data_IF_128504221214
#
_entry.id   IF_128504221214
#
_cell.length_a   1.000
_cell.length_b   1.000
_cell.length_c   1.000
_cell.angle_alpha   90.00
_cell.angle_beta   90.00
_cell.angle_gamma   90.00
#
_symmetry.space_group_name_H-M   'P 1'
#
loop_
_entity.id
_entity.type
_entity.pdbx_description
1 polymer ?
#
# COMPACT_ATOMS: atom_id res chain seq x y z
N UNK A 1 -8.88 -22.53 6.36
CA UNK A 1 -8.07 -21.52 5.63
C UNK A 1 -6.95 -21.24 6.69
N UNK A 2 -5.97 -21.32 5.77
CA UNK A 2 -4.38 -21.12 6.64
C UNK A 2 -4.05 -19.50 6.97
N UNK A 3 -4.68 -19.71 8.72
CA UNK A 3 -4.32 -18.31 9.29
C UNK A 3 -3.32 -17.30 9.00
N UNK A 4 -2.31 -18.06 8.79
CA UNK A 4 -0.40 -17.60 8.58
C UNK A 4 -0.85 -17.16 7.12
N UNK A 5 -1.60 -17.53 6.56
CA UNK A 5 -1.33 -17.28 5.21
C UNK A 5 -2.63 -15.76 4.92
N UNK A 6 -3.53 -15.92 5.60
CA UNK A 6 -4.42 -14.53 5.65
C UNK A 6 -3.92 -13.51 6.31
N UNK A 7 -3.10 -13.49 7.86
CA UNK A 7 -2.67 -12.41 8.50
C UNK A 7 -1.08 -12.07 7.30
N UNK A 8 -0.54 -12.49 6.84
CA UNK A 8 0.10 -12.14 5.42
C UNK A 8 -0.30 -11.45 4.52
N UNK A 9 -1.41 -11.97 3.75
CA UNK A 9 -1.85 -11.01 2.95
C UNK A 9 -2.60 -9.96 3.71
N UNK A 10 -3.06 -9.79 4.51
CA UNK A 10 -3.65 -8.65 5.42
C UNK A 10 -2.59 -8.23 5.50
N UNK A 11 -1.52 -7.77 5.73
CA UNK A 11 -0.51 -7.08 6.63
C UNK A 11 0.30 -6.78 5.24
N UNK A 12 0.23 -7.51 4.15
CA UNK A 12 0.66 -7.23 2.72
C UNK A 12 -0.14 -5.88 2.53
N UNK A 13 -1.54 -5.85 2.49
CA UNK A 13 -2.28 -5.17 2.20
C UNK A 13 -2.31 -3.70 2.88
N UNK A 14 -2.05 -3.98 4.42
CA UNK A 14 -2.62 -2.61 4.94
C UNK A 14 -0.94 -2.32 5.28
N UNK A 15 0.73 -3.08 4.70
CA UNK A 15 1.71 -2.03 5.24
C UNK A 15 1.67 -1.09 4.86
N UNK A 16 1.60 -0.56 3.46
CA UNK A 16 1.77 1.38 3.49
C UNK A 16 0.77 1.82 3.65
N UNK A 17 -0.38 1.65 4.81
CA UNK A 17 -1.20 2.99 5.10
C UNK A 17 -0.90 4.08 5.59
N UNK A 18 0.37 3.96 6.35
CA UNK A 18 0.86 5.76 6.75
C UNK A 18 0.89 6.14 6.06
N UNK A 19 0.99 5.83 4.54
CA UNK A 19 1.24 6.92 3.64
C UNK A 19 0.22 7.43 3.35
N UNK A 20 -0.96 6.84 3.61
CA UNK A 20 -3.01 7.85 3.70
C UNK A 20 -2.43 8.51 5.05
N UNK A 21 -2.15 7.92 5.52
CA UNK A 21 -2.04 8.76 7.14
C UNK A 21 -1.57 10.47 6.96
N UNK A 22 -0.19 10.29 6.30
CA UNK A 22 0.91 11.16 6.33
C UNK A 22 0.07 11.97 5.49
N UNK A 23 -0.32 12.01 4.64
CA UNK A 23 -0.98 12.46 3.54
C UNK A 23 -2.21 13.19 3.93
N UNK A 24 -3.11 12.82 4.84
CA UNK A 24 -3.99 13.29 5.53
C UNK A 24 -3.93 14.17 6.69
N UNK A 25 -2.56 14.33 7.06
CA UNK A 25 -1.76 15.40 7.50
C UNK A 25 -2.25 15.01 9.28
N UNK A 26 -2.20 13.84 9.64
CA UNK A 26 -2.69 13.09 11.18
C UNK A 26 -1.21 12.74 11.61
N UNK A 27 -0.22 12.84 11.08
CA UNK A 27 1.07 12.41 11.77
C UNK A 27 2.17 13.03 11.08
N UNK A 28 2.89 13.06 11.42
CA UNK A 28 4.33 13.60 10.90
C UNK A 28 5.89 12.44 10.61
N UNK A 29 5.54 11.23 11.59
CA UNK A 29 6.22 10.34 11.78
C UNK A 29 6.75 9.53 10.34
N UNK A 30 7.52 8.98 10.17
CA UNK A 30 7.48 7.78 9.25
C UNK A 30 6.41 6.78 8.74
N UNK A 31 6.30 6.45 7.53
CA UNK A 31 4.90 5.93 7.19
C UNK A 31 4.92 4.53 7.94
N UNK A 32 5.83 3.59 8.18
CA UNK A 32 5.39 2.56 8.87
C UNK A 32 5.31 2.56 10.18
N UNK A 33 5.93 3.74 11.18
CA UNK A 33 5.16 4.13 12.36
C UNK A 33 4.12 4.40 12.14
N UNK A 34 3.88 5.38 11.33
CA UNK A 34 2.21 6.50 11.22
C UNK A 34 0.96 5.74 11.00
N UNK A 35 1.33 4.11 10.11
CA UNK A 35 0.78 3.21 10.14
C UNK A 35 -0.08 2.62 10.72
N UNK A 36 0.91 1.94 11.52
CA UNK A 36 0.93 1.11 12.86
C UNK A 36 0.35 1.78 14.54
N UNK A 37 0.82 3.13 14.37
CA UNK A 37 -0.27 4.23 15.63
C UNK A 37 -1.25 3.99 15.51
N UNK A 38 -1.95 4.46 13.87
CA UNK A 38 -3.17 4.31 13.70
C UNK A 38 -4.51 3.38 13.83
N UNK A 39 -3.80 2.47 13.18
CA UNK A 39 -4.14 1.31 13.54
C UNK A 39 -4.50 0.20 15.16
N UNK A 40 -3.28 1.33 15.95
CA UNK A 40 -3.53 0.94 16.74
C UNK A 40 -4.68 1.71 17.74
N UNK A 41 -3.97 3.03 17.82
CA UNK A 41 -5.01 3.85 18.78
C UNK A 41 -6.92 4.10 18.18
N UNK A 42 -6.73 3.62 17.08
CA UNK A 42 -8.23 3.18 16.16
C UNK A 42 -8.93 2.05 16.45
N UNK A 43 -8.41 1.17 17.28
CA UNK A 43 -8.15 -0.34 17.66
C UNK A 43 -9.06 -1.07 16.60
N UNK A 44 -8.54 -1.18 15.22
CA UNK A 44 -8.63 -1.53 14.20
C UNK A 44 -8.16 -3.39 14.11
N UNK A 45 -7.18 -3.73 14.01
CA UNK A 45 -6.98 -5.65 14.24
C UNK A 45 -6.90 -5.82 15.91
N UNK A 46 -7.93 -6.64 16.04
CA UNK A 46 -8.27 -8.04 16.98
C UNK A 46 -6.71 -8.71 17.53
N UNK A 47 -6.61 -9.33 18.78
CA UNK A 47 -5.76 -9.90 19.10
C UNK A 47 -4.95 -10.62 18.11
N UNK A 48 -5.45 -11.52 17.17
CA UNK A 48 -5.59 -12.94 16.12
C UNK A 48 -4.47 -12.10 15.25
N UNK A 49 -4.31 -10.83 14.33
CA UNK A 49 -4.02 -10.14 13.85
C UNK A 49 -2.99 -9.18 13.90
N UNK A 50 -2.01 -9.44 15.23
CA UNK A 50 -1.19 -8.36 16.01
C UNK A 50 -0.21 -8.52 15.21
N UNK A 51 0.62 -9.72 14.39
CA UNK A 51 1.42 -9.90 13.71
C UNK A 51 1.37 -8.78 12.53
N UNK A 52 0.71 -8.30 12.01
CA UNK A 52 0.46 -6.98 11.05
C UNK A 52 1.36 -6.10 11.30
N UNK A 53 1.33 -5.88 12.94
CA UNK A 53 1.96 -4.36 13.30
C UNK A 53 3.16 -4.90 12.91
N UNK A 54 4.17 -6.08 12.87
CA UNK A 54 5.24 -6.22 12.94
C UNK A 54 5.94 -6.15 11.21
N UNK A 55 4.82 -6.58 10.22
CA UNK A 55 4.72 -6.36 9.29
C UNK A 55 4.68 -4.62 8.77
N UNK A 56 3.92 -3.88 8.86
CA UNK A 56 3.69 -2.40 9.09
C UNK A 56 5.23 -1.82 9.65
N UNK A 57 5.92 -2.07 10.70
CA UNK A 57 6.83 -1.57 11.13
C UNK A 57 7.97 -2.07 10.48
N UNK A 58 8.07 -3.32 10.24
CA UNK A 58 9.50 -3.79 9.29
C UNK A 58 9.53 -3.86 8.20
N UNK A 59 8.71 -3.50 6.94
CA UNK A 59 8.35 -3.68 5.40
C UNK A 59 9.68 -3.00 5.02
N UNK A 60 10.51 -2.10 5.66
CA UNK A 60 11.52 -1.33 4.73
C UNK A 60 13.07 -1.79 5.36
N UNK A 61 14.01 -2.48 4.67
CA UNK A 61 15.43 -2.58 5.29
C UNK A 61 16.16 -1.98 6.34
N UNK A 62 15.42 -0.20 6.03
CA UNK A 62 16.68 0.09 7.09
C UNK A 62 15.76 -0.46 8.70
N UNK A 63 14.24 -0.76 8.73
CA UNK A 63 14.13 -1.03 9.74
C UNK A 63 14.15 -2.57 10.33
N UNK A 64 14.30 -3.23 9.08
CA UNK A 64 14.44 -4.60 8.84
C UNK A 64 15.73 -5.74 9.24
N UNK A 65 16.75 -5.01 8.66
CA UNK A 65 18.14 -5.13 9.13
C UNK A 65 18.38 -5.16 10.59
N UNK A 66 17.69 -4.22 11.44
CA UNK A 66 18.01 -4.02 13.00
C UNK A 66 16.83 -4.73 13.70
N UNK A 67 16.19 -5.43 13.01
CA UNK A 67 14.84 -5.74 13.57
C UNK A 67 15.06 -7.31 14.72
N UNK A 68 14.57 -7.27 15.99
CA UNK A 68 14.48 -8.22 16.11
C UNK A 68 12.99 -9.13 16.25
N UNK A 69 12.98 -10.19 15.46
CA UNK A 69 12.00 -10.36 14.55
C UNK A 69 12.36 -11.85 14.81
N UNK A 70 11.23 -13.01 14.76
CA UNK A 70 11.61 -14.39 14.55
C UNK A 70 11.78 -14.51 12.93
N UNK A 71 13.09 -15.86 13.11
CA UNK A 71 13.15 -15.80 11.82
C UNK A 71 12.00 -16.36 10.74
N UNK A 72 10.95 -16.89 11.55
CA UNK A 72 9.38 -17.05 10.83
C UNK A 72 8.49 -16.04 10.43
N UNK A 73 9.11 -14.85 10.99
CA UNK A 73 8.23 -13.75 10.74
C UNK A 73 7.60 -13.74 9.07
N UNK A 74 6.56 -12.86 9.34
CA UNK A 74 5.86 -12.66 7.93
C UNK A 74 6.73 -10.92 6.87
N UNK A 75 6.77 -10.45 8.14
CA UNK A 75 7.54 -8.98 7.47
C UNK A 75 8.93 -9.32 6.57
N UNK A 76 9.35 -10.01 6.61
CA UNK A 76 10.64 -10.67 5.75
C UNK A 76 9.79 -11.33 4.19
N UNK A 77 8.68 -12.29 4.29
CA UNK A 77 8.16 -12.02 2.98
C UNK A 77 7.34 -10.89 2.18
N UNK A 78 7.34 -10.01 3.25
CA UNK A 78 6.50 -9.08 2.66
C UNK A 78 7.28 -7.83 2.30
N UNK A 79 8.37 -7.81 2.93
CA UNK A 79 9.43 -6.63 2.37
C UNK A 79 9.94 -7.00 1.34
N UNK A 80 10.37 -8.78 0.59
CA UNK A 80 10.37 -8.79 -0.79
C UNK A 80 9.52 -8.85 -1.52
N UNK A 81 8.10 -8.78 -0.88
CA UNK A 81 7.13 -8.66 -2.24
C UNK A 81 6.90 -7.44 -2.39
N UNK A 82 6.95 -6.56 -1.80
CA UNK A 82 7.30 -4.91 -1.71
C UNK A 82 8.30 -4.26 -2.69
N UNK A 83 9.29 -4.83 -2.71
CA UNK A 83 10.24 -4.59 -3.53
C UNK A 83 10.20 -5.27 -5.16
N UNK A 84 9.72 -6.15 -4.84
CA UNK A 84 9.40 -7.12 -6.58
C UNK A 84 8.01 -5.68 -6.54
N UNK A 85 6.80 -5.74 -5.95
CA UNK A 85 5.78 -5.45 -6.79
C UNK A 85 6.17 -3.59 -6.61
N UNK A 86 7.12 -2.95 -6.48
CA UNK A 86 7.80 -1.54 -6.70
C UNK A 86 8.59 -1.72 -7.65
N UNK A 87 9.00 -2.87 -8.17
CA UNK A 87 9.48 -2.94 -9.19
C UNK A 87 10.90 -2.23 -9.47
N UNK A 88 11.53 -2.09 -11.00
CA UNK A 88 12.99 -1.30 -10.82
C UNK A 88 13.28 0.15 -10.64
N UNK A 89 12.17 0.57 -10.48
CA UNK A 89 11.95 2.00 -10.38
C UNK A 89 12.93 2.12 -8.92
N UNK A 90 13.28 1.23 -7.75
CA UNK A 90 14.43 2.01 -6.70
C UNK A 90 15.97 1.81 -7.20
N UNK A 91 16.08 0.93 -8.18
CA UNK A 91 17.17 1.19 -9.14
C UNK A 91 17.53 2.43 -9.71
N UNK A 92 17.01 3.58 -10.27
CA UNK A 92 17.35 4.63 -11.39
C UNK A 92 17.23 5.86 -10.16
N UNK A 93 17.24 6.06 -8.70
CA UNK A 93 16.93 7.40 -8.14
C UNK A 93 17.78 7.47 -6.81
N UNK A 94 18.77 6.87 -6.37
CA UNK A 94 19.35 6.62 -5.83
C UNK A 94 20.65 8.30 -5.79
N UNK A 95 20.66 8.68 -7.09
CA UNK A 95 21.48 9.72 -7.19
C UNK A 95 20.60 10.95 -8.10
N UNK A 96 19.56 11.16 -7.65
CA UNK A 96 18.75 12.24 -8.71
C UNK A 96 17.59 12.68 -7.42
N UNK A 97 18.08 14.27 -7.54
CA UNK A 97 16.65 15.04 -7.01
C UNK A 97 15.64 14.61 -6.71
N UNK A 98 15.05 14.33 -6.06
CA UNK A 98 13.67 14.19 -5.32
C UNK A 98 12.45 14.93 -6.13
N UNK A 99 11.88 14.47 -7.55
CA UNK A 99 11.12 14.87 -8.35
C UNK A 99 9.64 14.65 -7.91
N UNK A 100 8.34 15.39 -7.37
CA UNK A 100 6.96 15.17 -7.08
C UNK A 100 6.82 15.41 -5.63
N UNK A 101 5.65 15.49 -5.58
CA UNK A 101 4.63 16.03 -4.57
C UNK A 101 4.23 14.40 -3.87
N UNK A 102 3.63 14.53 -2.41
CA UNK A 102 2.99 13.50 -1.82
C UNK A 102 1.40 13.83 -2.25
N UNK A 103 1.04 14.97 -2.70
CA UNK A 103 -0.15 15.12 -3.20
C UNK A 103 -0.59 15.10 -4.42
N UNK A 104 0.24 14.72 -5.13
CA UNK A 104 0.03 14.47 -6.60
C UNK A 104 -0.84 13.41 -6.90
N UNK A 105 -1.20 13.77 -8.15
CA UNK A 105 -2.52 12.49 -8.53
C UNK A 105 -1.82 11.42 -9.16
N UNK A 106 -2.90 10.32 -9.00
CA UNK A 106 -2.46 9.68 -10.19
C UNK A 106 -2.17 9.73 -11.60
N UNK A 107 -0.94 9.88 -12.48
CA UNK A 107 -0.67 9.96 -13.97
C UNK A 107 -1.53 8.40 -14.54
N UNK A 108 -2.36 8.78 -15.78
CA UNK A 108 -2.50 7.87 -16.61
C UNK A 108 -1.43 6.86 -17.19
N UNK A 109 -1.77 5.87 -16.74
CA UNK A 109 -0.39 5.15 -17.47
C UNK A 109 -0.63 5.14 -18.80
N UNK A 110 -1.44 5.58 -19.66
CA UNK A 110 -1.46 6.01 -21.30
C UNK A 110 -0.59 7.39 -21.26
N UNK A 111 0.07 7.93 -20.42
CA UNK A 111 0.71 8.86 -20.62
C UNK A 111 2.40 8.68 -21.04
N UNK A 112 2.83 6.93 -20.45
CA UNK A 112 3.90 6.38 -20.92
C UNK A 112 3.70 5.60 -22.17
N UNK A 113 2.39 4.74 -21.76
CA UNK A 113 1.93 4.13 -23.48
C UNK A 113 1.66 4.59 -24.28
N UNK A 114 2.68 4.48 -25.71
CA UNK A 114 2.90 5.02 -26.75
C UNK A 114 3.19 6.63 -26.99
N UNK A 115 3.78 7.71 -25.63
CA UNK A 115 4.13 8.51 -25.40
C UNK A 115 4.46 9.30 -26.72
N UNK A 116 4.87 9.32 -27.64
CA UNK A 116 4.94 9.49 -29.03
C UNK A 116 3.38 9.87 -29.78
N UNK A 117 2.56 9.19 -29.44
CA UNK A 117 1.27 9.96 -30.21
C UNK A 117 0.15 10.72 -28.69
N UNK A 118 0.81 10.82 -27.95
CA UNK A 118 0.28 11.60 -26.93
C UNK A 118 0.52 12.37 -26.09
N UNK A 119 0.77 13.92 -26.79
CA UNK A 119 1.26 15.22 -26.65
C UNK A 119 0.51 15.77 -25.07
N UNK A 120 -0.36 15.27 -24.60
CA UNK A 120 -1.07 15.81 -23.26
C UNK A 120 -1.02 14.59 -21.91
N UNK A 121 -0.91 15.50 -21.36
CA UNK A 121 -0.67 14.27 -19.58
C UNK A 121 -2.03 14.51 -19.26
N UNK A 122 -2.56 13.37 -18.89
CA UNK A 122 -3.29 13.14 -18.07
C UNK A 122 -3.57 12.71 -16.58
N UNK A 123 -4.49 13.01 -15.89
CA UNK A 123 -4.33 12.93 -14.11
C UNK A 123 -5.78 12.36 -14.21
N UNK A 124 -6.07 11.49 -12.77
CA UNK A 124 -6.76 11.17 -11.97
C UNK A 124 -7.37 11.98 -11.45
N UNK A 125 -8.50 12.19 -11.15
CA UNK A 125 -9.35 12.84 -9.79
C UNK A 125 -9.51 12.26 -8.65
N UNK A 126 -9.38 12.25 -7.21
CA UNK A 126 -10.19 11.47 -6.24
C UNK A 126 -11.24 10.92 -6.86
N UNK A 127 -11.44 9.47 -7.01
CA UNK A 127 -12.87 9.34 -6.97
C UNK A 127 -13.68 9.25 -5.88
N UNK A 128 -15.37 9.65 -6.13
CA UNK A 128 -16.02 9.86 -5.10
C UNK A 128 -16.49 8.48 -5.26
N UNK A 129 -16.35 7.35 -4.14
CA UNK A 129 -16.18 6.36 -4.23
C UNK A 129 -18.17 5.93 -3.80
N UNK A 130 -18.73 6.78 -3.42
CA UNK A 130 -20.04 7.11 -3.00
C UNK A 130 -21.05 7.17 -4.28
N UNK A 131 -20.25 7.00 -5.14
CA UNK A 131 -21.11 7.84 -6.78
C UNK A 131 -20.71 6.66 -7.45
N UNK A 132 -21.35 5.50 -8.10
CA UNK A 132 -21.69 5.39 -9.65
C UNK A 132 -21.12 5.69 -10.67
N UNK A 133 -20.42 6.31 -10.90
CA UNK A 133 -19.87 6.89 -12.04
C UNK A 133 -18.32 6.38 -12.12
N UNK A 134 -18.18 6.55 -13.96
CA UNK A 134 -16.59 6.35 -14.36
C UNK A 134 -15.56 7.42 -14.23
N UNK A 135 -14.33 7.87 -13.54
CA UNK A 135 -13.15 8.25 -13.54
C UNK A 135 -12.78 8.55 -14.60
N UNK A 136 -12.89 9.45 -15.58
CA UNK A 136 -12.02 9.48 -16.71
C UNK A 136 -11.08 10.41 -16.14
N UNK A 137 -9.51 10.09 -16.92
CA UNK A 137 -8.69 11.25 -16.43
C UNK A 137 -8.62 12.07 -17.44
N UNK A 138 -7.86 13.64 -16.45
CA UNK A 138 -8.39 14.89 -16.85
C UNK A 138 -7.37 15.81 -17.34
N UNK A 139 -7.32 16.49 -18.18
CA UNK A 139 -6.09 16.71 -18.77
C UNK A 139 -5.47 18.14 -17.31
N UNK A 140 -6.10 18.03 -16.61
CA UNK A 140 -5.73 18.94 -15.80
C UNK A 140 -4.90 18.37 -14.45
N UNK A 141 -4.14 18.81 -14.08
CA UNK A 141 -2.89 19.10 -13.06
C UNK A 141 -4.15 19.54 -11.69
N UNK A 142 -4.38 18.16 -10.69
CA UNK A 142 -5.22 18.71 -10.02
C UNK A 142 -4.38 18.17 -8.75
N UNK A 143 -4.10 18.62 -7.67
CA UNK A 143 -3.47 18.02 -6.48
C UNK A 143 -4.54 17.29 -5.69
N UNK A 144 -4.41 16.49 -4.91
CA UNK A 144 -5.54 15.81 -4.03
C UNK A 144 -5.23 16.78 -2.63
N UNK A 145 -5.91 16.66 -1.72
CA UNK A 145 -5.84 17.46 -0.68
C UNK A 145 -5.68 16.49 0.85
N UNK A 146 -5.22 17.19 1.69
CA UNK A 146 -5.28 16.49 2.85
C UNK A 146 -6.96 16.20 3.38
N UNK A 147 -7.85 17.16 2.68
CA UNK A 147 -9.49 16.49 2.88
C UNK A 147 -9.78 14.82 2.44
N UNK A 148 -8.80 15.45 1.30
CA UNK A 148 -8.88 14.11 0.82
C UNK A 148 -9.04 12.57 0.63
N UNK A 149 -6.86 12.93 1.57
CA UNK A 149 -6.73 11.44 1.90
C UNK A 149 -7.30 11.25 3.65
N UNK A 150 -8.19 12.13 4.38
CA UNK A 150 -9.15 12.31 5.07
C UNK A 150 -9.91 11.12 4.91
N UNK A 151 -11.38 11.52 4.17
CA UNK A 151 -12.30 10.83 3.74
C UNK A 151 -11.67 9.20 3.00
N UNK A 152 -10.38 8.78 2.98
CA UNK A 152 -10.26 7.96 2.83
C UNK A 152 -10.49 6.92 4.11
N UNK A 153 -9.24 7.85 4.82
CA UNK A 153 -9.01 7.10 6.14
C UNK A 153 -10.06 6.75 7.02
N UNK A 154 -10.92 7.69 6.55
CA UNK A 154 -12.51 7.54 7.52
C UNK A 154 -13.15 6.29 6.85
N UNK A 155 -13.36 6.51 5.53
CA UNK A 155 -13.83 4.99 4.41
C UNK A 155 -13.18 3.81 5.21
N UNK A 156 -11.79 3.60 5.32
CA UNK A 156 -11.34 2.68 5.45
C UNK A 156 -11.50 1.95 7.11
N UNK A 157 -11.07 3.00 8.00
CA UNK A 157 -11.43 3.07 9.58
C UNK A 157 -13.05 2.50 9.37
N UNK A 158 -14.20 3.06 8.90
CA UNK A 158 -15.13 2.58 9.24
C UNK A 158 -15.64 1.03 8.45
N UNK A 159 -15.18 0.71 7.85
CA UNK A 159 -15.25 -0.66 6.74
C UNK A 159 -14.56 -1.93 7.92
N UNK A 160 -13.12 -1.74 8.09
CA UNK A 160 -12.63 -2.01 8.80
C UNK A 160 -12.83 -2.91 10.40
N UNK A 161 -13.57 -1.40 11.13
CA UNK A 161 -13.80 -1.32 12.20
C UNK A 161 -15.62 -2.52 12.43
N UNK A 162 -16.43 -2.45 10.95
CA UNK A 162 -17.21 -2.97 10.93
C UNK A 162 -17.08 -4.52 10.85
N UNK A 163 -16.18 -5.08 10.46
CA UNK A 163 -15.16 -6.29 9.66
C UNK A 163 -14.12 -6.90 10.61
N UNK A 164 -13.70 -6.13 11.63
CA UNK A 164 -11.95 -6.41 12.09
C UNK A 164 -12.42 -8.15 12.98
N UNK A 165 -13.56 -8.26 13.38
CA UNK A 165 -13.57 -10.07 14.04
C UNK A 165 -13.68 -11.06 12.80
N UNK A 166 -14.18 -10.64 11.74
CA UNK A 166 -14.11 -11.65 10.84
C UNK A 166 -13.32 -11.34 9.47
N UNK A 167 -12.35 -10.05 9.68
CA UNK A 167 -11.40 -10.26 8.59
C UNK A 167 -11.26 -10.88 7.56
N UNK A 168 -11.05 -10.90 6.29
CA UNK A 168 -10.46 -11.57 5.42
C UNK A 168 -9.51 -10.76 3.97
N UNK A 169 -8.73 -11.49 3.66
CA UNK A 169 -7.97 -10.30 2.56
C UNK A 169 -9.10 -9.56 1.59
N UNK A 170 -9.99 -10.52 0.98
CA UNK A 170 -11.09 -10.26 0.15
C UNK A 170 -11.66 -9.20 0.42
N UNK A 171 -12.38 -8.66 1.16
CA UNK A 171 -13.03 -7.49 1.86
C UNK A 171 -12.44 -6.27 2.09
N UNK A 172 -11.03 -6.91 2.73
CA UNK A 172 -10.34 -5.50 2.56
C UNK A 172 -9.79 -5.29 0.89
N UNK A 173 -9.51 -6.23 0.50
CA UNK A 173 -9.23 -5.95 -1.17
C UNK A 173 -10.08 -4.65 -1.65
N UNK A 174 -11.54 -5.14 -1.50
CA UNK A 174 -12.97 -4.36 -2.22
C UNK A 174 -12.63 -3.00 -1.72
N UNK A 175 -12.48 -2.82 -0.27
CA UNK A 175 -12.71 -1.57 0.59
C UNK A 175 -11.53 -0.66 -0.19
N UNK A 176 -9.71 -1.67 -0.23
CA UNK A 176 -8.67 -0.50 -0.95
C UNK A 176 -9.33 -0.44 -2.40
N UNK A 177 -9.66 -1.31 -3.01
CA UNK A 177 -10.23 -0.69 -4.31
C UNK A 177 -10.85 0.51 -4.72
N UNK A 178 -12.02 0.14 -3.73
CA UNK A 178 -12.96 1.07 -3.79
C UNK A 178 -12.15 2.72 -3.53
N UNK A 179 -11.44 2.35 -2.45
CA UNK A 179 -11.22 4.39 -2.33
C UNK A 179 -9.65 4.46 -2.55
N UNK A 180 -8.70 3.39 -2.74
CA UNK A 180 -7.50 3.59 -3.35
C UNK A 180 -6.97 3.54 -4.81
N UNK A 181 -7.67 3.45 -5.42
CA UNK A 181 -7.31 3.37 -7.14
C UNK A 181 -6.83 4.52 -7.54
N UNK A 182 -6.80 5.70 -7.03
CA UNK A 182 -7.26 6.68 -7.92
C UNK A 182 -6.10 7.72 -7.34
N UNK A 183 -4.91 7.56 -6.23
CA UNK A 183 -3.72 8.09 -6.42
C UNK A 183 -2.40 7.14 -6.25
N UNK A 184 -1.72 7.42 -6.49
CA UNK A 184 -0.17 6.81 -6.84
C UNK A 184 0.07 6.33 -5.19
N UNK A 185 0.54 5.19 -5.13
CA UNK A 185 1.89 4.61 -4.45
C UNK A 185 2.99 4.78 -4.13
N UNK A 186 3.88 5.74 -4.91
CA UNK A 186 4.77 6.24 -4.97
C UNK A 186 4.67 7.72 -5.66
N UNK A 187 4.67 9.05 -4.89
CA UNK A 187 4.92 10.00 -5.93
C UNK A 187 6.27 10.45 -6.37
N UNK A 188 7.25 9.90 -5.71
CA UNK A 188 8.62 10.15 -6.05
C UNK A 188 9.14 9.44 -6.88
N UNK A 189 8.51 9.63 -8.46
CA UNK A 189 9.20 8.74 -9.37
C UNK A 189 8.95 9.58 -10.83
N UNK A 190 9.27 9.57 -11.64
CA UNK A 190 9.41 10.28 -13.00
C UNK A 190 8.05 10.00 -13.46
N UNK A 191 7.31 9.07 -13.41
CA UNK A 191 5.74 8.86 -13.66
C UNK A 191 4.92 8.31 -12.58
N UNK A 192 4.38 8.72 -11.77
CA UNK A 192 3.55 8.10 -10.84
C UNK A 192 2.49 7.78 -11.24
N UNK A 193 2.55 6.42 -12.09
CA UNK A 193 1.33 5.97 -12.74
C UNK A 193 0.73 4.55 -12.34
N UNK A 194 1.65 3.82 -11.09
CA UNK A 194 0.96 2.85 -10.32
C UNK A 194 0.07 3.16 -9.24
N UNK A 195 -1.10 2.72 -9.17
CA UNK A 195 -2.00 3.19 -8.17
C UNK A 195 -1.49 2.61 -6.98
N UNK A 196 -2.19 3.01 -5.56
CA UNK A 196 -2.11 2.77 -4.48
C UNK A 196 -2.46 1.05 -4.32
N UNK A 197 -3.48 1.09 -4.56
CA UNK A 197 -4.03 -0.32 -4.53
C UNK A 197 -3.75 -1.37 -5.42
N UNK A 198 -3.23 -1.10 -6.63
CA UNK A 198 -3.00 -2.14 -7.70
C UNK A 198 -1.42 -2.64 -6.32
N UNK A 199 -0.56 -1.47 -6.56
CA UNK A 199 0.26 -2.03 -5.80
C UNK A 199 0.11 -2.81 -4.55
N UNK A 200 -0.19 -2.60 -3.34
CA UNK A 200 -0.54 -3.08 -2.12
C UNK A 200 -1.29 -4.80 -2.56
N UNK A 201 -2.43 -4.89 -3.64
CA UNK A 201 -2.26 -5.98 -3.94
C UNK A 201 -1.52 -6.83 -4.80
N UNK A 202 -0.70 -5.95 -5.61
CA UNK A 202 0.29 -7.27 -6.09
C UNK A 202 1.64 -7.39 -5.02
N UNK A 203 1.82 -6.65 -4.17
CA UNK A 203 2.47 -7.22 -2.65
C UNK A 203 1.42 -8.50 -1.88
N UNK A 204 0.71 -8.41 -2.01
CA UNK A 204 -0.15 -9.43 -0.91
C UNK A 204 0.06 -10.93 -2.32
N UNK A 205 -0.22 -10.53 -3.22
CA UNK A 205 -0.09 -11.86 -4.41
C UNK A 205 0.85 -12.85 -4.26
N UNK A 206 2.47 -11.54 -4.72
CA UNK A 206 3.35 -12.30 -4.28
C UNK A 206 4.12 -12.94 -3.43
N UNK A 207 3.76 -12.01 -2.15
CA UNK A 207 3.86 -12.37 -0.62
C UNK A 207 3.20 -13.95 -0.30
N UNK A 208 2.25 -13.61 -0.46
CA UNK A 208 1.13 -15.18 -0.85
C UNK A 208 2.13 -16.34 -1.50
N UNK A 209 1.98 -16.32 -2.64
CA UNK A 209 2.98 -17.09 -3.63
C UNK A 209 4.07 -17.93 -2.92
N UNK A 210 5.08 -16.93 -1.95
CA UNK A 210 6.01 -17.24 -1.44
C UNK A 210 5.67 -18.21 0.00
N UNK A 211 4.69 -17.73 0.61
CA UNK A 211 4.40 -18.31 1.73
C UNK A 211 4.18 -19.77 0.71
N UNK A 212 2.99 -20.12 0.03
CA UNK A 212 2.65 -20.93 -0.52
C UNK A 212 3.77 -22.17 -0.82
N UNK A 213 4.96 -21.16 -1.26
CA UNK A 213 6.05 -21.99 -2.31
C UNK A 213 6.99 -22.73 -0.59
N UNK A 214 7.34 -21.83 0.15
CA UNK A 214 8.21 -21.92 1.28
C UNK A 214 7.18 -23.38 2.09
N UNK A 215 5.77 -22.80 2.12
CA UNK A 215 5.56 -23.74 2.70
C UNK A 215 5.07 -25.37 1.93
N UNK A 216 5.13 -25.17 1.02
CA UNK A 216 5.28 -26.65 -0.22
C UNK A 216 6.92 -27.50 0.24
N UNK A 217 7.67 -26.24 0.44
CA UNK A 217 9.04 -27.07 0.50
C UNK A 217 9.88 -27.30 1.78
N UNK A 218 8.64 -27.02 3.22
CA UNK A 218 9.18 -27.12 4.26
C UNK A 218 10.01 -25.89 5.00
N UNK A 219 10.02 -24.52 4.41
CA UNK A 219 10.69 -23.59 4.75
C UNK A 219 10.43 -23.05 5.74
N UNK A 220 10.65 -22.68 6.96
CA UNK A 220 10.31 -22.29 7.99
C UNK A 220 11.11 -21.42 8.49
N UNK A 221 12.48 -20.60 8.53
CA UNK A 221 13.12 -19.45 8.11
C UNK A 221 12.66 -18.69 6.52
N UNK A 222 12.11 -17.48 6.87
CA UNK A 222 12.40 -16.66 5.94
C UNK A 222 13.05 -15.11 6.04
N UNK A 223 14.09 -15.63 6.69
CA UNK A 223 14.65 -14.26 6.93
C UNK A 223 16.53 -14.66 6.12
N UNK A 224 16.56 -15.40 5.33
CA UNK A 224 17.60 -15.71 4.44
C UNK A 224 17.51 -15.56 3.08
#
# INVERSE_FOLDING_TARGET
MDEKLICLQLGALLHDIGKIVRRAGLDKNEHSIAGSNYLKENNLLVEKYKEIYDIINYHHAKYLSSAKLKEDSLAYMVYEADNIASGIDRVKYEDKVTKGNEMDNLNSIFNVVKAEKNNIKKTFKLFDFDKNNFNMPTSHDIKLTNSDYKKVLEYIKNNLSSFKENMNPEKLAVVLEACCSYFPSSSYVDTPDVSYYDHVKLTAAVAACFYLYDKEKEISNYKK
#
